data_IF_226255381514
#
_entry.id   IF_226255381514
#
_cell.length_a   1.000
_cell.length_b   1.000
_cell.length_c   1.000
_cell.angle_alpha   90.00
_cell.angle_beta   90.00
_cell.angle_gamma   90.00
#
_symmetry.space_group_name_H-M   'P 1'
#
loop_
_entity.id
_entity.type
_entity.pdbx_description
1 polymer ?
#
# COMPACT_ATOMS: atom_id res chain seq x y z
N UNK A 1 0.64 -9.69 -8.18
CA UNK A 1 1.66 -8.94 -6.79
C UNK A 1 0.37 -9.01 -6.08
N UNK A 2 0.42 -9.09 -4.85
CA UNK A 2 -0.23 -8.96 -3.85
C UNK A 2 0.31 -8.29 -2.94
N UNK A 3 -0.73 -7.27 -1.80
CA UNK A 3 -0.56 -6.35 -1.12
C UNK A 3 -0.56 -6.54 0.22
N UNK A 4 -0.09 -6.58 1.15
CA UNK A 4 0.13 -7.35 2.38
C UNK A 4 -0.21 -6.16 3.80
N UNK A 5 -0.93 -6.44 4.45
CA UNK A 5 -0.82 -5.37 5.89
C UNK A 5 -0.36 -6.52 6.93
N UNK A 6 0.58 -7.11 7.31
CA UNK A 6 0.84 -8.03 8.04
C UNK A 6 0.97 -9.69 7.60
N UNK A 7 0.16 -10.23 7.93
CA UNK A 7 -0.32 -11.28 6.83
C UNK A 7 -1.67 -11.62 5.98
N UNK A 8 -2.18 -10.18 6.11
CA UNK A 8 -3.53 -10.37 5.58
C UNK A 8 -3.82 -9.40 3.76
N UNK A 9 -3.80 -10.67 3.03
CA UNK A 9 -4.31 -9.69 1.49
C UNK A 9 -5.05 -8.61 1.34
N UNK A 10 -4.70 -7.29 1.29
CA UNK A 10 -6.16 -6.40 1.34
C UNK A 10 -6.09 -6.00 -0.35
N UNK A 11 -5.26 -6.12 -1.06
CA UNK A 11 -5.47 -5.84 -2.45
C UNK A 11 -4.34 -6.76 -3.34
N UNK A 12 -4.33 -6.42 -4.85
CA UNK A 12 -3.41 -6.85 -6.17
C UNK A 12 -3.08 -5.91 -6.58
N UNK A 13 -2.26 -5.87 -7.29
CA UNK A 13 -1.17 -4.76 -8.20
C UNK A 13 -1.02 -5.90 -9.46
N UNK A 14 -1.26 -5.06 -10.37
CA UNK A 14 -0.91 -5.45 -12.02
C UNK A 14 -0.72 -4.72 -12.67
N UNK A 15 0.15 -4.86 -13.85
CA UNK A 15 0.51 -3.83 -14.95
C UNK A 15 1.69 -2.95 -14.14
N UNK A 16 2.27 -3.65 -13.31
CA UNK A 16 3.71 -3.49 -12.52
C UNK A 16 4.61 -2.83 -13.22
N UNK A 17 5.39 -2.03 -13.06
CA UNK A 17 6.82 -0.90 -13.98
C UNK A 17 7.54 -0.61 -13.21
N UNK A 18 8.81 -0.50 -12.95
CA UNK A 18 9.83 0.01 -12.24
C UNK A 18 10.26 1.68 -12.63
N UNK A 19 10.09 2.41 -12.03
CA UNK A 19 10.93 4.16 -12.76
C UNK A 19 12.02 4.77 -11.33
N UNK A 20 13.06 4.29 -11.95
CA UNK A 20 13.60 4.31 -10.39
C UNK A 20 14.05 3.93 -9.49
N UNK A 21 14.22 3.92 -8.23
CA UNK A 21 13.59 3.25 -6.89
C UNK A 21 12.34 2.64 -7.04
N UNK A 22 11.32 3.67 -7.67
CA UNK A 22 9.92 2.97 -7.37
C UNK A 22 9.26 2.14 -8.26
N UNK A 23 8.33 1.52 -7.92
CA UNK A 23 7.37 0.21 -8.56
C UNK A 23 5.75 1.19 -8.52
N UNK A 24 5.70 1.13 -9.68
CA UNK A 24 4.04 1.63 -9.92
C UNK A 24 3.76 0.35 -10.51
N UNK A 25 2.13 0.74 -10.57
CA UNK A 25 1.43 -0.31 -10.81
C UNK A 25 -0.13 0.19 -10.26
N UNK A 26 -1.36 -0.76 -11.21
CA UNK A 26 -2.65 -1.29 -10.72
C UNK A 26 -3.27 -1.57 -9.39
N UNK A 27 -3.84 -0.95 -9.20
CA UNK A 27 -4.54 -1.47 -7.49
C UNK A 27 -6.14 -1.56 -7.61
N UNK A 28 -6.47 -3.21 -7.14
CA UNK A 28 -7.66 -3.43 -7.19
C UNK A 28 -8.08 -3.80 -5.27
N UNK A 29 -8.45 -3.59 -4.50
CA UNK A 29 -8.56 -3.88 -3.18
C UNK A 29 -9.26 -4.97 -3.15
N UNK A 30 -9.21 -6.01 -1.97
CA UNK A 30 -9.82 -6.75 -1.47
C UNK A 30 -11.19 -6.34 -0.78
N UNK A 31 -12.04 -6.77 0.06
CA UNK A 31 -13.55 -6.27 0.44
C UNK A 31 -12.25 -6.08 1.90
N UNK A 32 -11.58 -6.64 1.83
CA UNK A 32 -10.66 -6.00 3.42
C UNK A 32 -9.71 -4.83 3.03
N UNK A 33 -9.99 -4.37 2.37
CA UNK A 33 -9.27 -2.31 1.87
C UNK A 33 -10.50 -1.56 2.15
N UNK A 34 -11.37 -1.72 2.70
CA UNK A 34 -12.75 -1.11 3.03
C UNK A 34 -12.28 -0.33 4.75
N UNK A 35 -11.61 -1.35 5.51
CA UNK A 35 -11.18 -1.29 6.33
C UNK A 35 -9.60 -0.06 6.51
N UNK A 36 -9.03 0.04 5.33
CA UNK A 36 -7.55 0.71 5.39
C UNK A 36 -7.77 1.96 4.15
N UNK A 37 -9.26 1.79 3.55
CA UNK A 37 -9.19 3.15 2.59
C UNK A 37 -9.05 4.78 3.17
N UNK A 38 -9.68 5.12 4.21
CA UNK A 38 -9.72 6.27 4.97
C UNK A 38 -8.19 6.61 5.15
N UNK A 39 -7.16 5.49 5.45
CA UNK A 39 -5.82 5.70 5.93
C UNK A 39 -5.05 5.78 4.10
N UNK A 40 -4.89 5.66 3.39
CA UNK A 40 -5.06 5.84 1.90
C UNK A 40 -4.78 6.71 1.55
N UNK A 41 -6.35 7.15 1.64
CA UNK A 41 -6.53 8.33 1.54
C UNK A 41 -6.18 9.52 2.04
N UNK A 42 -5.84 9.47 3.43
CA UNK A 42 -5.21 10.31 4.36
C UNK A 42 -3.46 10.61 3.93
N UNK A 43 -3.09 9.64 3.26
CA UNK A 43 -1.84 9.98 3.08
C UNK A 43 -1.52 10.48 1.83
N UNK A 44 -2.16 10.39 0.72
CA UNK A 44 -1.95 11.22 -0.77
C UNK A 44 -2.98 12.46 -0.39
N UNK A 45 -3.33 12.34 0.41
CA UNK A 45 -4.29 14.16 1.08
C UNK A 45 -3.52 15.43 0.72
N UNK A 46 -3.84 16.51 0.19
CA UNK A 46 -2.66 17.43 -0.35
C UNK A 46 -2.69 18.52 1.03
N UNK A 47 -3.92 18.16 1.86
CA UNK A 47 -3.98 19.08 3.06
C UNK A 47 -3.32 18.22 4.26
N UNK A 48 -2.38 17.29 4.12
CA UNK A 48 -1.62 16.66 4.83
C UNK A 48 -2.30 15.48 5.34
N UNK A 49 -1.46 14.70 6.39
CA UNK A 49 -1.66 13.52 7.11
C UNK A 49 -1.86 13.48 8.73
N UNK A 50 -3.20 13.43 8.99
CA UNK A 50 -3.22 13.60 10.94
C UNK A 50 -3.00 12.33 11.42
N UNK A 51 -1.79 12.09 11.51
CA UNK A 51 -1.43 10.45 12.38
C UNK A 51 -2.32 10.09 13.17
N UNK A 52 -3.05 11.20 14.14
CA UNK A 52 -3.62 10.31 15.48
C UNK A 52 -4.90 10.36 15.08
N UNK A 53 -5.24 10.05 14.17
CA UNK A 53 -6.50 9.42 13.32
C UNK A 53 -6.08 7.90 13.28
N UNK A 54 -5.28 7.38 12.90
CA UNK A 54 -4.38 5.73 12.65
C UNK A 54 -4.18 5.22 13.76
N UNK A 55 -4.22 3.87 13.87
CA UNK A 55 -3.87 2.93 14.84
C UNK A 55 -2.09 3.25 14.35
N UNK A 56 -1.66 3.10 15.24
CA UNK A 56 0.18 3.61 14.72
C UNK A 56 0.71 2.20 14.04
N UNK A 57 0.05 0.86 14.62
CA UNK A 57 0.32 -0.42 13.49
C UNK A 57 0.73 -0.25 12.07
N UNK A 58 -0.72 1.25 11.46
CA UNK A 58 -0.50 1.02 10.28
C UNK A 58 0.43 1.78 9.89
N UNK A 59 1.41 2.88 10.62
CA UNK A 59 2.35 3.78 10.59
C UNK A 59 3.76 3.20 10.67
N UNK A 60 3.85 1.72 10.72
CA UNK A 60 4.90 1.47 11.04
C UNK A 60 5.34 0.54 9.53
N UNK A 61 6.21 1.19 8.71
CA UNK A 61 6.29 0.30 7.70
C UNK A 61 6.75 -1.21 7.35
N UNK A 62 7.63 -2.02 9.08
CA UNK A 62 7.37 -3.10 8.58
C UNK A 62 6.75 -4.06 8.45
N UNK A 63 5.38 -3.38 8.62
CA UNK A 63 3.76 -4.24 8.52
C UNK A 63 3.37 -4.34 6.96
N UNK A 64 4.21 -3.71 6.19
CA UNK A 64 3.36 -3.33 5.10
C UNK A 64 4.89 -4.77 4.19
N UNK A 65 4.34 -5.48 3.12
CA UNK A 65 4.67 -6.01 2.28
C UNK A 65 4.19 -6.73 1.19
N UNK A 66 5.04 -6.88 -0.13
CA UNK A 66 4.03 -7.66 -1.36
C UNK A 66 4.34 -9.18 -1.28
N UNK A 67 3.77 -9.83 -1.91
CA UNK A 67 3.89 -11.03 -2.41
C UNK A 67 3.89 -11.18 -3.47
N UNK A 68 4.85 -11.52 -4.29
CA UNK A 68 5.43 -11.36 -5.58
C UNK A 68 5.56 -12.91 -6.15
N UNK A 69 4.91 -13.40 -6.64
CA UNK A 69 5.24 -15.18 -6.75
C UNK A 69 5.53 -16.14 -6.06
N UNK A 70 4.59 -15.63 -4.66
CA UNK A 70 5.60 -16.49 -3.74
C UNK A 70 6.41 -16.23 -2.60
N UNK A 71 6.95 -15.06 -2.93
CA UNK A 71 8.26 -14.46 -2.34
C UNK A 71 7.57 -12.95 -2.03
N UNK A 72 7.52 -12.97 -0.45
CA UNK A 72 6.71 -11.46 0.49
C UNK A 72 8.67 -11.00 0.76
N UNK A 73 8.27 -9.66 0.37
CA UNK A 73 9.27 -8.49 -0.13
C UNK A 73 8.42 -7.37 0.96
N UNK A 74 9.13 -7.22 2.07
CA UNK A 74 9.38 -5.83 2.42
C UNK A 74 9.54 -4.93 1.90
N UNK A 75 8.02 -3.82 2.31
CA UNK A 75 8.31 -2.10 1.28
C UNK A 75 7.63 -1.20 2.27
N UNK A 76 7.87 -0.29 2.04
CA UNK A 76 7.85 1.27 2.85
C UNK A 76 6.34 0.99 2.58
N UNK A 77 5.39 1.97 3.52
CA UNK A 77 4.13 2.39 3.10
C UNK A 77 3.87 2.40 1.75
N UNK A 78 2.49 2.29 0.87
CA UNK A 78 2.63 2.50 -0.10
C UNK A 78 1.36 3.70 -0.38
N UNK A 79 1.76 4.53 -1.69
CA UNK A 79 1.14 5.50 -2.13
C UNK A 79 -0.16 4.87 -2.93
N UNK A 80 -1.59 4.85 -2.20
CA UNK A 80 -2.71 4.33 -3.01
C UNK A 80 -3.64 5.57 -3.42
N UNK A 81 -3.63 5.93 -4.66
CA UNK A 81 -4.43 7.42 -5.32
C UNK A 81 -6.12 6.59 -5.55
N UNK A 82 -7.05 7.42 -5.65
CA UNK A 82 -8.16 7.67 -5.88
C UNK A 82 -8.70 6.74 -7.14
N UNK A 83 -7.57 6.83 -8.34
CA UNK A 83 -7.97 6.57 -9.53
C UNK A 83 -7.19 5.21 -9.82
N UNK A 84 -6.86 4.73 -8.98
CA UNK A 84 -6.65 3.04 -8.39
C UNK A 84 -5.13 3.11 -8.85
N UNK A 85 -4.19 4.36 -8.96
CA UNK A 85 -2.63 3.74 -9.14
C UNK A 85 -2.27 3.76 -7.75
N UNK A 86 -1.25 2.99 -7.94
CA UNK A 86 -0.23 2.18 -6.60
C UNK A 86 1.19 3.16 -6.70
N UNK A 87 1.75 3.43 -6.11
CA UNK A 87 3.47 3.42 -5.94
C UNK A 87 3.88 3.26 -4.58
N UNK A 88 4.91 2.95 -4.47
CA UNK A 88 6.53 2.06 -3.62
C UNK A 88 7.26 1.94 -4.01
N UNK A 89 8.04 1.49 -2.42
CA UNK A 89 9.38 1.72 -2.62
C UNK A 89 9.55 0.20 -1.99
N UNK A 90 10.40 -0.62 -2.20
CA UNK A 90 11.18 -2.16 -1.35
C UNK A 90 11.65 -1.76 -0.24
N UNK A 91 11.87 -2.38 1.23
CA UNK A 91 12.88 -1.49 1.99
C UNK A 91 14.26 -2.24 2.06
#
# INVERSE_FOLDING_TARGET
MELLFKENIIGYIKDIYTEDNWIHGLFKGTDEFKDYSEFFKGIVCEDGFDESKFDYELLDDDNWSVNDNGKVVGIYIPAIYEDGDISFKYR
#
